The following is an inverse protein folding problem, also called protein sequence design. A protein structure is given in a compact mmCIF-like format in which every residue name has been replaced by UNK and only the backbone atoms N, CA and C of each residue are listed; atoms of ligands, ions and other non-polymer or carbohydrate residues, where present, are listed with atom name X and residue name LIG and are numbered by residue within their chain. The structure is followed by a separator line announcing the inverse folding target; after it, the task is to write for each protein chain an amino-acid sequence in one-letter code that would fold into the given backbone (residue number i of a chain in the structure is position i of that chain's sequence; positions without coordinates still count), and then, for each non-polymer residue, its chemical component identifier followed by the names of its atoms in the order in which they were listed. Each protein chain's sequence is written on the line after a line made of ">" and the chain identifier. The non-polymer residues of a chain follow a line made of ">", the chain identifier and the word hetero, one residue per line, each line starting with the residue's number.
data_IF_254893037301
#
_entry.id   IF_254893037301
#
_cell.length_a   1.000
_cell.length_b   1.000
_cell.length_c   1.000
_cell.angle_alpha   90.00
_cell.angle_beta   90.00
_cell.angle_gamma   90.00
#
_symmetry.space_group_name_H-M   'P 1'
#
loop_
_entity.id
_entity.type
_entity.pdbx_description
1 polymer ?
#
# COMPACT_ATOMS: atom_id res chain seq x y z
N UNK A 1 19.80 11.87 -38.82
CA UNK A 1 18.29 12.06 -38.66
C UNK A 1 17.89 12.31 -36.61
N UNK A 2 18.11 13.88 -36.56
CA UNK A 2 17.70 14.01 -35.65
C UNK A 2 16.14 13.78 -35.06
N UNK A 3 15.90 12.98 -34.69
CA UNK A 3 14.78 13.08 -33.88
C UNK A 3 13.96 14.01 -33.04
N UNK A 4 13.53 14.92 -33.64
CA UNK A 4 12.55 16.08 -32.86
C UNK A 4 11.78 15.49 -32.13
N UNK A 5 11.97 15.54 -30.59
CA UNK A 5 11.12 14.89 -29.60
C UNK A 5 10.16 16.32 -29.91
N UNK A 6 8.91 16.32 -30.61
CA UNK A 6 7.85 17.38 -30.40
C UNK A 6 7.33 17.16 -29.42
N UNK A 7 7.22 18.29 -28.96
CA UNK A 7 6.16 18.40 -27.29
C UNK A 7 4.75 18.03 -27.63
N UNK A 8 4.16 17.41 -27.20
CA UNK A 8 2.76 16.85 -27.03
C UNK A 8 2.22 18.06 -27.10
N UNK A 9 1.12 18.60 -27.84
CA UNK A 9 0.27 19.58 -27.58
C UNK A 9 -0.60 19.24 -26.79
N UNK A 10 -1.31 20.56 -26.36
CA UNK A 10 -1.75 20.86 -25.02
C UNK A 10 -3.24 20.12 -25.31
N UNK A 11 -4.07 20.43 -26.61
CA UNK A 11 -5.10 19.76 -26.38
C UNK A 11 -5.09 17.87 -26.39
N UNK A 12 -4.51 17.54 -26.96
CA UNK A 12 -3.51 16.28 -27.35
C UNK A 12 -3.72 15.91 -25.67
N UNK A 13 -2.92 16.41 -24.51
CA UNK A 13 -2.55 16.23 -23.26
C UNK A 13 -3.80 15.72 -22.65
N UNK A 14 -4.77 17.49 -22.80
CA UNK A 14 -6.04 17.21 -22.19
C UNK A 14 -6.57 15.55 -22.42
N UNK A 15 -7.04 15.65 -23.37
CA UNK A 15 -7.66 14.53 -23.80
C UNK A 15 -6.98 13.11 -23.28
N UNK A 16 -5.62 12.77 -23.39
CA UNK A 16 -5.18 11.68 -22.84
C UNK A 16 -5.14 11.63 -21.40
N UNK A 17 -4.86 12.94 -21.06
CA UNK A 17 -5.70 13.50 -19.18
C UNK A 17 -7.18 12.61 -18.87
N UNK A 18 -7.86 12.90 -19.39
CA UNK A 18 -8.96 12.62 -19.29
C UNK A 18 -9.67 11.04 -19.52
N UNK A 19 -8.77 10.31 -20.50
CA UNK A 19 -9.02 9.11 -20.98
C UNK A 19 -8.62 8.29 -19.95
N UNK A 20 -6.91 8.57 -19.84
CA UNK A 20 -6.25 7.89 -18.34
C UNK A 20 -7.45 7.84 -16.85
N UNK A 21 -7.97 8.80 -16.67
CA UNK A 21 -8.98 9.16 -15.12
C UNK A 21 -10.03 8.35 -15.84
N UNK A 22 -10.69 8.24 -16.82
CA UNK A 22 -11.86 7.55 -16.93
C UNK A 22 -11.50 5.91 -16.83
N UNK A 23 -10.15 5.17 -17.43
CA UNK A 23 -9.85 4.46 -17.95
C UNK A 23 -9.61 3.40 -15.86
N UNK A 24 -8.92 4.45 -14.97
CA UNK A 24 -8.69 4.39 -14.21
C UNK A 24 -9.95 4.11 -12.97
N UNK A 25 -10.98 5.14 -13.42
CA UNK A 25 -12.41 4.88 -12.92
C UNK A 25 -12.93 3.89 -13.02
N UNK A 26 -13.20 3.36 -14.44
CA UNK A 26 -13.77 2.18 -14.18
C UNK A 26 -13.62 0.80 -14.07
N UNK A 27 -12.13 0.93 -14.49
CA UNK A 27 -11.16 0.01 -14.12
C UNK A 27 -11.43 -0.25 -11.92
N UNK A 28 -11.80 0.51 -11.80
CA UNK A 28 -12.19 0.51 -10.35
C UNK A 28 -13.37 0.11 -9.92
N UNK A 29 -14.57 0.55 -10.39
CA UNK A 29 -15.97 0.27 -10.74
C UNK A 29 -15.75 -1.06 -10.92
N UNK A 30 -15.14 -1.73 -12.12
CA UNK A 30 -15.16 -2.88 -12.74
C UNK A 30 -14.71 -3.72 -11.43
N UNK A 31 -13.58 -3.70 -10.74
CA UNK A 31 -12.93 -4.36 -9.26
C UNK A 31 -14.16 -4.60 -8.54
N UNK A 32 -14.89 -3.36 -8.44
CA UNK A 32 -15.49 -3.23 -7.09
C UNK A 32 -16.73 -4.25 -7.22
N UNK A 33 -17.38 -4.26 -8.57
CA UNK A 33 -18.33 -5.31 -9.15
C UNK A 33 -17.90 -6.02 -9.41
N UNK A 34 -16.70 -7.12 -9.14
CA UNK A 34 -16.77 -8.28 -9.97
C UNK A 34 -16.98 -8.34 -11.46
N UNK A 35 -16.60 -7.19 -12.09
CA UNK A 35 -16.60 -7.08 -14.08
C UNK A 35 -15.75 -7.26 -14.42
N UNK A 36 -15.41 -8.85 -15.11
CA UNK A 36 -14.57 -8.90 -15.77
C UNK A 36 -14.50 -8.91 -16.97
N UNK A 37 -15.75 -8.46 -17.72
CA UNK A 37 -15.73 -7.86 -19.13
C UNK A 37 -15.22 -6.62 -19.03
N UNK A 38 -15.86 -5.45 -17.98
CA UNK A 38 -15.18 -4.18 -18.21
C UNK A 38 -13.43 -4.10 -17.97
N UNK A 39 -13.17 -4.93 -17.19
CA UNK A 39 -11.75 -5.70 -17.35
C UNK A 39 -10.91 -5.73 -18.24
N UNK A 40 -11.26 -6.44 -18.96
CA UNK A 40 -11.22 -7.19 -20.33
C UNK A 40 -11.21 -6.27 -21.46
N UNK A 41 -12.06 -5.11 -21.06
CA UNK A 41 -11.94 -4.47 -22.42
C UNK A 41 -10.97 -2.99 -22.07
N UNK A 42 -10.65 -2.81 -21.42
CA UNK A 42 -9.57 -1.87 -21.39
C UNK A 42 -8.39 -2.49 -21.67
N UNK A 43 -7.78 -3.57 -22.14
CA UNK A 43 -6.71 -4.08 -22.02
C UNK A 43 -6.56 -4.32 -23.59
N UNK A 44 -5.36 -3.93 -24.38
CA UNK A 44 -5.29 -4.57 -25.57
C UNK A 44 -5.03 -5.95 -25.14
N UNK A 45 -5.82 -7.09 -25.28
CA UNK A 45 -5.46 -8.87 -25.30
C UNK A 45 -4.90 -9.18 -26.75
N UNK A 46 -4.74 -8.52 -27.97
CA UNK A 46 -3.91 -9.22 -29.09
C UNK A 46 -2.50 -8.71 -28.62
N UNK A 47 -2.09 -8.72 -27.43
CA UNK A 47 -0.50 -8.04 -27.35
C UNK A 47 -0.10 -9.00 -25.72
N UNK A 48 1.03 -9.77 -25.98
CA UNK A 48 1.13 -10.31 -24.61
C UNK A 48 1.33 -8.82 -23.50
N UNK A 49 1.79 -7.95 -23.49
CA UNK A 49 2.11 -6.82 -22.20
C UNK A 49 0.32 -6.55 -21.91
N UNK A 50 -0.51 -6.40 -22.61
CA UNK A 50 -1.77 -6.21 -22.50
C UNK A 50 -2.55 -7.35 -21.76
N UNK A 51 -2.06 -8.38 -21.95
CA UNK A 51 -2.94 -9.15 -21.75
C UNK A 51 -1.95 -10.14 -20.32
N UNK A 52 -1.04 -9.37 -20.09
CA UNK A 52 -0.18 -9.65 -18.74
C UNK A 52 -0.67 -8.44 -17.93
N UNK A 53 -0.97 -7.10 -18.49
CA UNK A 53 -1.39 -6.07 -17.21
C UNK A 53 -2.70 -6.76 -16.86
N UNK A 54 -3.81 -7.18 -17.90
CA UNK A 54 -5.39 -7.43 -17.57
C UNK A 54 -5.61 -8.69 -16.84
N UNK A 55 -4.97 -9.52 -17.10
CA UNK A 55 -4.56 -10.88 -16.23
C UNK A 55 -4.40 -10.08 -14.55
N UNK A 56 -3.54 -9.43 -14.34
CA UNK A 56 -2.69 -9.24 -12.92
C UNK A 56 -4.21 -7.85 -12.49
N UNK A 57 -4.79 -7.37 -13.17
CA UNK A 57 -5.91 -6.49 -12.37
C UNK A 57 -6.80 -7.86 -12.24
N UNK A 58 -7.62 -8.96 -12.76
CA UNK A 58 -8.40 -9.71 -12.59
C UNK A 58 -7.82 -10.15 -11.31
N UNK A 59 -6.12 -10.91 -11.04
CA UNK A 59 -6.12 -11.23 -9.79
C UNK A 59 -6.07 -10.65 -8.79
N UNK A 60 -5.99 -9.19 -8.67
CA UNK A 60 -6.25 -7.88 -7.87
C UNK A 60 -7.58 -8.35 -7.27
N UNK A 61 -8.64 -8.15 -8.28
CA UNK A 61 -10.24 -8.27 -8.23
C UNK A 61 -10.69 -9.42 -7.26
N UNK A 62 -10.32 -10.67 -7.53
CA UNK A 62 -10.48 -12.01 -7.05
C UNK A 62 -9.56 -12.00 -5.62
N UNK A 63 -8.33 -11.34 -5.52
CA UNK A 63 -7.80 -11.38 -4.15
C UNK A 63 -8.68 -10.25 -3.46
N UNK A 64 -8.88 -9.12 -3.76
CA UNK A 64 -10.02 -8.55 -2.80
C UNK A 64 -11.23 -9.03 -2.37
N UNK A 65 -12.22 -8.98 -3.51
CA UNK A 65 -12.99 -10.18 -3.01
C UNK A 65 -13.19 -11.35 -1.70
N UNK A 66 -11.62 -12.03 -2.15
CA UNK A 66 -11.66 -12.91 -1.15
C UNK A 66 -11.07 -12.46 0.12
N UNK A 67 -10.61 -11.44 0.37
CA UNK A 67 -10.19 -10.81 1.65
C UNK A 67 -11.86 -10.08 2.17
N UNK A 68 -12.51 -10.05 1.38
CA UNK A 68 -13.53 -9.77 1.75
C UNK A 68 -14.51 -10.67 2.50
N UNK A 69 -14.23 -11.74 2.04
CA UNK A 69 -14.90 -13.02 2.60
C UNK A 69 -14.12 -13.50 4.08
N UNK A 70 -13.11 -13.26 3.82
CA UNK A 70 -12.12 -13.56 5.15
C UNK A 70 -12.55 -12.60 6.30
N UNK A 71 -12.64 -11.35 5.78
CA UNK A 71 -12.59 -10.18 7.27
C UNK A 71 -13.48 -10.14 7.63
N UNK A 72 -15.09 -10.40 6.89
CA UNK A 72 -16.36 -10.27 7.22
C UNK A 72 -16.64 -8.73 6.85
N UNK A 73 -16.22 -8.08 5.38
CA UNK A 73 -16.20 -7.03 5.19
C UNK A 73 -16.91 -6.68 3.99
N UNK A 74 -17.54 -5.64 3.46
CA UNK A 74 -17.54 -5.74 1.86
C UNK A 74 -16.95 -4.02 1.03
N UNK A 75 -16.16 -3.71 0.74
CA UNK A 75 -16.05 -2.92 -0.05
C UNK A 75 -17.17 -2.06 -0.58
N UNK A 76 -17.08 -0.67 -0.67
CA UNK A 76 -18.03 0.12 -1.06
C UNK A 76 -18.22 1.07 -1.80
N UNK A 77 -16.33 1.47 -1.75
CA UNK A 77 -16.25 2.32 -3.03
C UNK A 77 -14.67 1.96 -3.38
N UNK A 78 -14.15 2.35 -4.30
CA UNK A 78 -12.75 2.25 -4.92
C UNK A 78 -12.61 3.29 -5.30
N UNK A 79 -11.82 4.52 -4.72
CA UNK A 79 -11.46 5.93 -5.86
C UNK A 79 -10.15 6.18 -5.94
N UNK A 80 -9.83 6.13 -7.12
CA UNK A 80 -8.28 6.53 -7.64
C UNK A 80 -8.42 8.36 -7.96
N UNK A 81 -7.25 8.58 -7.43
CA UNK A 81 -6.67 10.18 -7.47
C UNK A 81 -5.60 10.41 -8.52
N UNK A 82 -6.00 10.23 -9.99
CA UNK A 82 -4.37 10.15 -10.89
C UNK A 82 -3.61 11.71 -10.97
N UNK A 83 -2.66 11.56 -10.52
CA UNK A 83 -1.64 12.81 -11.04
C UNK A 83 -0.76 12.40 -11.93
N UNK A 84 -0.84 12.65 -13.16
CA UNK A 84 0.04 12.36 -14.13
C UNK A 84 1.27 13.60 -14.18
N UNK A 85 2.27 12.41 -14.41
CA UNK A 85 3.88 13.57 -14.40
C UNK A 85 4.03 14.08 -15.45
N UNK A 86 4.14 12.55 -16.57
CA UNK A 86 4.90 13.36 -17.86
C UNK A 86 3.95 12.33 -19.08
N UNK A 87 3.31 13.05 -20.28
CA UNK A 87 3.13 12.23 -21.50
C UNK A 87 3.74 12.40 -22.77
N UNK A 88 4.15 11.53 -23.45
CA UNK A 88 4.92 11.20 -24.70
C UNK A 88 3.90 10.43 -25.51
N UNK A 89 4.10 11.13 -26.42
CA UNK A 89 3.81 10.50 -28.03
C UNK A 89 2.77 11.38 -28.76
N UNK A 90 2.64 10.66 -29.78
CA UNK A 90 1.91 11.56 -31.11
C UNK A 90 1.10 10.49 -31.39
N UNK A 91 -0.26 10.71 -32.83
CA UNK A 91 -0.59 10.32 -33.39
C UNK A 91 -1.43 8.70 -32.79
N UNK A 92 -2.26 9.17 -31.67
CA UNK A 92 -3.04 7.81 -30.99
C UNK A 92 -2.35 7.28 -30.10
N UNK A 93 -0.82 7.70 -30.13
CA UNK A 93 0.14 6.22 -29.18
C UNK A 93 0.85 7.04 -28.45
N UNK A 94 0.55 6.97 -26.47
CA UNK A 94 0.82 7.51 -25.64
C UNK A 94 1.66 6.91 -25.04
N UNK A 95 2.65 7.18 -24.01
CA UNK A 95 3.45 6.56 -22.94
C UNK A 95 3.06 7.94 -22.47
N UNK A 96 2.41 7.29 -20.78
CA UNK A 96 2.37 8.38 -19.48
C UNK A 96 3.09 7.82 -18.15
N UNK A 97 3.27 8.53 -17.65
CA UNK A 97 3.98 8.39 -16.08
C UNK A 97 3.22 9.18 -15.25
N UNK A 98 2.23 8.08 -14.39
CA UNK A 98 1.47 8.72 -13.37
C UNK A 98 1.83 8.17 -11.87
N UNK A 99 1.22 8.74 -11.18
CA UNK A 99 0.92 8.43 -9.70
C UNK A 99 -0.66 7.64 -9.41
N UNK A 100 -0.69 6.89 -9.05
CA UNK A 100 -2.39 6.55 -8.31
C UNK A 100 -2.65 6.71 -7.09
N UNK A 101 -3.03 7.44 -6.41
CA UNK A 101 -3.82 7.45 -4.93
C UNK A 101 -4.46 6.58 -4.74
N UNK A 102 -4.81 5.49 -4.66
CA UNK A 102 -6.56 4.61 -4.23
C UNK A 102 -7.15 4.60 -3.22
N UNK A 103 -8.23 5.31 -2.81
CA UNK A 103 -8.70 5.43 -1.88
C UNK A 103 -9.72 3.47 -1.63
N UNK A 104 -9.58 3.26 -0.62
CA UNK A 104 -10.81 1.62 -0.61
C UNK A 104 -11.35 2.44 0.32
N UNK A 105 -12.93 2.27 0.04
CA UNK A 105 -13.79 2.37 1.68
C UNK A 105 -14.31 0.97 1.70
N UNK A 106 -14.60 0.50 2.88
CA UNK A 106 -15.07 -0.84 3.58
C UNK A 106 -15.88 -0.84 4.35
N UNK A 107 -17.35 -1.65 4.94
CA UNK A 107 -17.79 -1.53 6.26
C UNK A 107 -17.48 -3.01 6.61
N UNK A 108 -17.94 -3.26 7.74
CA UNK A 108 -18.24 -4.63 8.23
C UNK A 108 -19.81 -5.10 8.24
N UNK A 109 -19.48 -6.21 7.85
CA UNK A 109 -21.23 -6.89 7.16
C UNK A 109 -22.09 -6.86 8.64
N UNK A 110 -21.84 -6.68 9.96
CA UNK A 110 -22.37 -6.31 11.01
C UNK A 110 -22.66 -5.32 11.31
N UNK A 111 -21.90 -4.05 10.56
CA UNK A 111 -22.28 -2.82 11.12
C UNK A 111 -21.93 -1.75 9.32
N UNK A 112 -22.42 -1.64 8.82
CA UNK A 112 -22.87 -1.28 7.37
C UNK A 112 -22.68 0.75 7.59
N UNK A 113 -22.73 0.92 8.79
CA UNK A 113 -22.62 2.64 8.84
C UNK A 113 -21.44 2.69 9.24
N UNK A 114 -20.45 2.40 9.82
CA UNK A 114 -19.18 2.56 9.97
C UNK A 114 -18.20 2.09 8.72
N UNK A 115 -18.11 3.22 7.61
CA UNK A 115 -17.19 2.81 6.62
C UNK A 115 -15.96 3.26 7.26
N UNK A 116 -15.10 2.67 7.08
CA UNK A 116 -13.44 2.71 7.29
C UNK A 116 -13.06 2.63 5.68
N UNK A 117 -11.88 3.43 5.80
CA UNK A 117 -10.78 4.52 4.36
C UNK A 117 -9.36 3.60 4.73
N UNK A 118 -9.21 3.14 3.59
CA UNK A 118 -7.55 3.35 3.75
C UNK A 118 -6.83 3.69 2.16
N UNK A 119 -5.84 3.99 2.33
CA UNK A 119 -5.19 4.24 0.62
C UNK A 119 -3.42 3.56 0.47
N UNK A 120 -3.57 3.40 -1.02
CA UNK A 120 -2.73 2.38 -1.48
C UNK A 120 -2.25 3.68 -2.71
N UNK A 121 -0.75 3.78 -2.78
CA UNK A 121 -0.13 4.86 -3.63
C UNK A 121 0.40 3.42 -4.67
N UNK A 122 0.10 4.33 -5.88
CA UNK A 122 0.63 3.18 -6.89
C UNK A 122 1.72 4.22 -7.92
N UNK A 123 2.65 3.92 -8.69
CA UNK A 123 3.36 4.25 -9.67
C UNK A 123 3.38 3.55 -10.91
N UNK A 124 2.92 4.11 -11.70
CA UNK A 124 2.55 3.24 -12.89
C UNK A 124 3.64 4.21 -14.81
N UNK A 125 3.99 3.08 -15.31
CA UNK A 125 4.08 3.46 -16.36
C UNK A 125 3.11 2.93 -17.52
N UNK A 126 2.39 3.21 -18.02
CA UNK A 126 1.55 2.98 -19.10
C UNK A 126 1.74 3.34 -20.80
N UNK A 127 1.33 2.43 -21.19
CA UNK A 127 1.45 2.91 -23.03
C UNK A 127 -0.03 2.53 -23.17
N UNK A 128 -0.68 3.28 -24.10
CA UNK A 128 -1.90 3.48 -24.59
C UNK A 128 -2.14 3.52 -25.98
N UNK A 129 -2.91 3.20 -26.26
CA UNK A 129 -3.34 3.50 -27.73
C UNK A 129 -5.05 3.79 -28.32
N UNK A 130 -5.23 5.29 -28.98
CA UNK A 130 -6.62 6.06 -29.28
C UNK A 130 -6.73 4.78 -30.55
N UNK A 131 -7.86 3.93 -30.52
CA UNK A 131 -8.19 3.12 -32.09
C UNK A 131 -9.21 3.80 -31.74
N UNK A 132 -9.72 4.77 -33.27
CA UNK A 132 -11.12 5.01 -33.62
C UNK A 132 -12.12 5.88 -32.42
N UNK A 133 -11.36 6.67 -31.12
CA UNK A 133 -11.97 7.37 -30.22
C UNK A 133 -11.73 6.23 -29.02
N UNK A 134 -11.77 4.72 -29.15
CA UNK A 134 -11.30 3.81 -28.10
C UNK A 134 -10.16 3.94 -27.47
N UNK A 135 -10.02 4.42 -26.01
CA UNK A 135 -8.58 4.46 -25.58
C UNK A 135 -8.37 3.08 -24.40
N UNK A 136 -7.06 2.08 -25.07
CA UNK A 136 -6.95 0.97 -24.34
C UNK A 136 -5.38 0.65 -23.99
N UNK A 137 -5.00 0.66 -23.20
CA UNK A 137 -3.71 0.13 -22.58
C UNK A 137 -3.13 -1.10 -23.30
N UNK A 138 -1.83 -0.73 -23.77
CA UNK A 138 -1.63 -1.78 -24.72
C UNK A 138 -0.30 -2.51 -23.69
N UNK A 139 -0.02 -1.55 -22.73
CA UNK A 139 1.39 -1.95 -21.74
C UNK A 139 1.14 -1.48 -20.24
N UNK A 140 1.29 -1.88 -19.44
CA UNK A 140 1.26 -1.30 -18.03
C UNK A 140 2.22 -2.14 -17.33
N UNK A 141 3.31 -1.10 -16.39
CA UNK A 141 4.04 -1.53 -15.30
C UNK A 141 3.69 -0.34 -13.99
N UNK A 142 3.63 -1.01 -13.12
CA UNK A 142 3.72 -0.76 -11.61
C UNK A 142 3.62 -1.87 -10.95
N UNK A 143 4.37 -1.80 -9.47
CA UNK A 143 4.32 -2.42 -8.56
C UNK A 143 3.58 -2.92 -7.65
N UNK A 144 2.69 -3.85 -7.88
CA UNK A 144 1.20 -4.13 -7.23
C UNK A 144 1.19 -4.55 -6.10
N UNK A 145 1.01 -3.58 -5.13
CA UNK A 145 0.54 -3.87 -3.39
C UNK A 145 0.03 -5.38 -3.26
N UNK A 146 -0.71 -6.62 -4.15
CA UNK A 146 -1.11 -8.09 -3.97
C UNK A 146 -0.41 -8.93 -4.92
N UNK A 147 0.73 -8.26 -5.51
CA UNK A 147 1.11 -9.53 -6.05
C UNK A 147 1.81 -10.77 -5.66
N UNK A 148 2.43 -10.95 -4.19
CA UNK A 148 2.97 -11.66 -3.04
C UNK A 148 1.57 -12.60 -2.71
N UNK A 149 0.29 -12.18 -3.08
CA UNK A 149 -0.85 -12.63 -2.27
C UNK A 149 -2.17 -13.61 -3.13
N UNK A 150 -1.16 -14.39 -4.18
CA UNK A 150 -2.06 -14.77 -4.67
C UNK A 150 -2.52 -16.44 -4.98
N UNK A 151 -1.63 -17.26 -4.07
CA UNK A 151 -2.10 -18.39 -3.59
C UNK A 151 -3.30 -18.33 -2.62
N UNK A 152 -4.48 -18.99 -3.47
CA UNK A 152 -5.43 -18.97 -2.60
C UNK A 152 -6.12 -20.22 -2.27
N UNK A 153 -5.64 -21.06 -1.40
CA UNK A 153 -5.85 -22.22 -0.69
C UNK A 153 -7.21 -21.81 0.27
N UNK A 154 -8.56 -21.92 0.32
CA UNK A 154 -9.44 -22.30 1.61
C UNK A 154 -8.84 -22.32 2.69
N UNK A 155 -8.45 -21.34 3.60
CA UNK A 155 -8.70 -21.00 4.76
C UNK A 155 -9.52 -21.31 5.48
N UNK A 156 -9.36 -22.23 6.49
CA UNK A 156 -10.96 -21.93 7.32
C UNK A 156 -10.85 -20.61 7.67
N UNK A 157 -11.78 -19.85 6.99
CA UNK A 157 -12.34 -18.50 7.02
C UNK A 157 -13.15 -18.41 8.04
N UNK A 158 -14.05 -19.04 8.44
CA UNK A 158 -15.29 -18.49 9.14
C UNK A 158 -14.74 -18.66 10.64
N UNK A 159 -14.46 -19.05 11.20
CA UNK A 159 -13.97 -19.13 12.59
C UNK A 159 -12.98 -17.77 12.70
N UNK A 160 -12.58 -17.55 11.72
CA UNK A 160 -11.99 -15.59 12.26
C UNK A 160 -12.13 -14.72 11.77
N UNK A 161 -13.67 -15.24 10.02
CA UNK A 161 -14.61 -14.12 10.43
C UNK A 161 -15.16 -13.55 11.52
N UNK A 162 -15.81 -14.71 12.44
CA UNK A 162 -16.45 -15.00 13.31
C UNK A 162 -15.47 -13.61 14.51
N UNK A 163 -14.70 -14.36 14.70
CA UNK A 163 -13.91 -13.46 15.69
C UNK A 163 -13.33 -12.25 15.34
N UNK A 164 -13.61 -12.04 14.40
CA UNK A 164 -13.36 -10.09 14.32
C UNK A 164 -14.41 -9.39 14.09
N UNK A 165 -15.83 -9.70 13.83
CA UNK A 165 -16.86 -9.61 13.72
C UNK A 165 -18.07 -8.74 15.50
N UNK A 166 -17.06 -10.23 15.53
CA UNK A 166 -17.45 -10.05 17.72
C UNK A 166 -16.44 -9.26 18.37
N UNK A 167 -15.59 -8.26 17.39
CA UNK A 167 -14.80 -7.52 17.86
C UNK A 167 -15.61 -5.86 17.91
N UNK A 168 -15.07 -4.87 18.55
CA UNK A 168 -15.66 -3.53 18.74
C UNK A 168 -14.38 -2.63 18.54
N UNK A 169 -14.75 -1.34 18.38
CA UNK A 169 -13.67 0.06 17.97
C UNK A 169 -12.81 0.07 19.35
N UNK A 170 -11.72 0.11 19.04
CA UNK A 170 -10.85 0.61 19.95
C UNK A 170 -10.55 1.75 20.76
N UNK A 171 -10.38 1.98 21.88
CA UNK A 171 -9.97 3.01 22.19
C UNK A 171 -8.81 3.52 22.21
N UNK A 172 -8.76 4.96 21.31
CA UNK A 172 -7.20 5.46 21.26
C UNK A 172 -7.31 6.51 21.68
N UNK A 173 -8.05 7.03 22.56
CA UNK A 173 -8.00 8.58 22.58
C UNK A 173 -6.59 9.19 23.75
N UNK A 174 -6.23 8.12 24.41
CA UNK A 174 -5.21 8.31 25.44
C UNK A 174 -3.82 8.05 24.91
N UNK A 175 -3.60 8.20 23.91
CA UNK A 175 -2.31 7.69 23.43
C UNK A 175 -1.46 8.74 24.10
N UNK A 176 0.04 8.29 24.24
CA UNK A 176 1.01 9.21 24.36
C UNK A 176 1.05 10.32 23.42
N UNK A 177 1.54 11.27 23.79
CA UNK A 177 1.89 12.68 22.57
C UNK A 177 3.09 12.07 21.82
N UNK A 178 3.87 11.28 21.68
CA UNK A 178 5.26 10.92 21.19
C UNK A 178 4.54 9.60 20.30
N UNK A 179 3.34 8.94 20.45
CA UNK A 179 3.06 8.15 19.56
C UNK A 179 2.04 8.65 18.60
N UNK A 180 1.19 9.60 18.61
CA UNK A 180 0.73 11.04 18.21
C UNK A 180 1.20 11.49 17.10
N UNK A 181 2.40 11.70 17.53
CA UNK A 181 3.68 12.76 16.49
C UNK A 181 4.39 11.46 15.61
N UNK A 182 3.97 10.59 15.69
CA UNK A 182 4.74 9.15 15.22
C UNK A 182 4.02 9.18 13.74
N UNK A 183 2.20 9.09 14.05
CA UNK A 183 1.45 8.79 13.44
C UNK A 183 1.05 9.95 12.57
N UNK A 184 0.96 11.28 13.09
CA UNK A 184 1.09 12.42 12.50
C UNK A 184 1.93 12.58 11.16
N UNK A 185 3.51 11.99 11.25
CA UNK A 185 4.33 11.93 10.52
C UNK A 185 4.23 11.33 9.42
N UNK A 186 3.74 9.53 9.57
CA UNK A 186 3.26 8.65 8.72
C UNK A 186 2.61 8.81 8.02
N UNK A 187 1.63 10.03 8.27
CA UNK A 187 0.19 9.55 7.64
C UNK A 187 0.76 11.20 6.55
N UNK A 188 1.72 11.74 7.08
CA UNK A 188 1.62 12.93 6.43
C UNK A 188 2.74 12.64 4.79
N UNK A 189 4.02 10.98 5.91
CA UNK A 189 5.07 11.13 4.40
C UNK A 189 5.14 10.02 3.60
N UNK A 190 3.75 9.28 3.80
CA UNK A 190 3.76 8.14 3.11
C UNK A 190 3.30 8.14 1.76
N UNK A 191 4.26 9.18 0.77
CA UNK A 191 4.29 8.98 -0.58
C UNK A 191 3.12 8.94 -1.17
N UNK A 192 3.30 7.98 -2.59
CA UNK A 192 1.36 8.39 -2.96
C UNK A 192 0.15 8.10 -2.27
N UNK A 193 0.38 7.54 -0.98
CA UNK A 193 -0.59 6.88 0.02
C UNK A 193 -1.11 7.80 0.78
N UNK A 194 -0.67 8.92 0.45
CA UNK A 194 -0.83 10.57 1.15
C UNK A 194 -2.05 10.93 0.93
N UNK A 195 -2.80 12.05 1.85
CA UNK A 195 -3.98 12.33 0.79
C UNK A 195 -3.18 13.62 0.27
N UNK A 196 -4.31 14.32 -0.26
CA UNK A 196 -3.78 15.10 -1.66
C UNK A 196 -3.30 16.60 -0.96
N UNK A 197 -3.91 16.94 0.24
CA UNK A 197 -3.09 18.13 0.83
C UNK A 197 -1.78 17.96 1.48
N UNK A 198 -1.22 16.56 1.07
CA UNK A 198 0.40 16.63 1.84
C UNK A 198 1.06 16.44 0.46
N UNK A 199 0.37 16.17 -0.87
CA UNK A 199 0.50 16.62 -2.03
C UNK A 199 1.68 15.25 -2.19
N UNK A 200 1.51 13.83 -1.72
CA UNK A 200 1.90 12.68 -2.64
C UNK A 200 3.13 12.76 -2.34
N UNK A 201 3.90 13.23 -1.46
CA UNK A 201 5.46 13.19 -1.29
C UNK A 201 6.33 12.32 -0.38
N UNK A 202 7.57 11.83 -0.26
CA UNK A 202 8.16 11.89 0.54
C UNK A 202 8.84 12.96 1.30
N UNK A 203 9.20 12.43 2.61
CA UNK A 203 9.91 13.62 3.14
C UNK A 203 11.59 13.96 2.57
N UNK A 204 11.68 15.32 2.15
CA UNK A 204 13.39 15.53 1.05
C UNK A 204 14.43 15.25 2.29
N UNK A 205 14.23 15.80 3.51
CA UNK A 205 15.23 15.52 4.03
C UNK A 205 15.99 14.25 4.04
N UNK A 206 15.24 13.21 3.56
CA UNK A 206 15.92 11.65 3.30
C UNK A 206 15.97 11.40 1.92
N UNK A 207 17.28 10.75 2.32
CA UNK A 207 17.20 9.58 0.56
C UNK A 207 15.72 8.85 0.52
N UNK A 208 15.46 9.02 -0.71
CA UNK A 208 14.24 8.10 -0.93
C UNK A 208 15.10 6.29 -1.28
N UNK A 209 14.93 5.59 -0.98
CA UNK A 209 15.47 4.63 -1.08
C UNK A 209 14.53 3.67 -1.91
N UNK A 210 13.26 3.96 -2.45
CA UNK A 210 12.27 3.01 -2.81
C UNK A 210 12.91 2.10 -4.18
N UNK A 211 13.82 3.05 -4.86
CA UNK A 211 14.55 2.32 -6.35
C UNK A 211 15.04 0.69 -5.82
N UNK A 212 16.32 1.03 -4.56
CA UNK A 212 17.23 0.37 -4.22
C UNK A 212 16.75 -0.97 -2.76
N UNK A 213 15.51 -0.68 -2.46
CA UNK A 213 15.57 -1.32 -1.40
C UNK A 213 15.54 -0.74 0.06
N UNK A 214 14.99 -1.42 1.26
CA UNK A 214 15.32 -0.67 2.37
C UNK A 214 13.96 0.15 2.63
N UNK A 215 13.23 1.22 2.21
CA UNK A 215 12.97 2.49 2.10
C UNK A 215 11.64 2.12 3.00
N UNK A 216 11.40 1.05 3.12
CA UNK A 216 10.06 0.48 4.55
C UNK A 216 10.96 0.56 5.83
N UNK A 217 12.10 0.20 6.56
CA UNK A 217 12.67 0.34 7.17
C UNK A 217 13.59 1.60 7.01
N UNK A 218 14.00 2.11 6.78
CA UNK A 218 13.77 4.08 6.06
C UNK A 218 12.83 4.63 6.99
N UNK A 219 11.57 4.53 6.35
CA UNK A 219 10.41 5.11 6.81
C UNK A 219 9.89 4.70 8.31
N UNK A 220 10.27 3.63 8.56
CA UNK A 220 9.82 3.42 10.15
C UNK A 220 10.44 3.90 11.05
N UNK A 221 12.12 4.06 10.63
CA UNK A 221 12.73 4.82 11.23
C UNK A 221 12.98 6.45 11.29
N UNK A 222 12.66 7.02 10.60
CA UNK A 222 11.88 8.26 10.53
C UNK A 222 10.64 8.63 11.28
N UNK A 223 9.57 7.67 10.78
CA UNK A 223 8.67 8.03 12.04
C UNK A 223 9.15 7.63 13.79
N UNK A 224 10.12 6.99 13.71
CA UNK A 224 10.21 6.57 15.42
C UNK A 224 11.40 7.66 15.87
N UNK A 225 12.37 8.06 14.96
CA UNK A 225 12.83 9.92 14.84
C UNK A 225 12.55 10.75 14.99
N UNK A 226 11.50 10.95 13.65
CA UNK A 226 11.13 12.88 13.42
C UNK A 226 9.98 12.94 14.58
N UNK A 227 9.12 11.78 14.24
CA UNK A 227 7.55 11.53 15.54
C UNK A 227 7.48 11.22 16.44
N UNK A 228 8.55 10.62 16.34
CA UNK A 228 8.61 9.41 17.82
C UNK A 228 9.58 10.14 18.75
N UNK A 229 10.55 11.52 18.60
CA UNK A 229 11.21 11.27 19.03
C UNK A 229 12.47 10.42 19.85
N UNK A 230 12.21 9.33 19.38
CA UNK A 230 13.69 8.51 19.80
C UNK A 230 14.99 8.92 19.16
N UNK A 231 16.24 9.21 19.89
CA UNK A 231 17.95 9.66 20.08
C UNK A 231 18.59 8.57 19.11
N UNK A 232 18.90 8.79 18.23
CA UNK A 232 19.94 8.13 17.37
C UNK A 232 20.99 7.80 18.18
N UNK A 233 22.16 6.56 17.76
CA UNK A 233 23.51 6.60 18.35
C UNK A 233 24.29 6.18 16.62
N UNK A 234 25.58 5.20 17.42
CA UNK A 234 25.92 5.27 16.14
C UNK A 234 25.54 3.48 15.29
N UNK A 235 24.38 2.68 16.41
CA UNK A 235 24.23 1.60 15.63
C UNK A 235 23.06 1.95 14.69
N UNK A 236 21.90 2.64 15.12
CA UNK A 236 20.64 3.32 14.48
C UNK A 236 20.85 4.61 14.50
N UNK A 237 21.32 4.73 13.09
CA UNK A 237 21.71 6.23 12.51
C UNK A 237 21.36 6.62 10.96
N UNK A 238 21.47 7.74 10.50
CA UNK A 238 20.89 8.49 9.43
C UNK A 238 21.87 9.63 9.66
N UNK A 239 22.48 9.85 8.07
CA UNK A 239 23.30 11.37 7.96
C UNK A 239 23.64 11.53 6.68
N UNK A 240 24.78 12.43 6.43
CA UNK A 240 25.16 12.62 4.83
C UNK A 240 25.33 11.86 4.14
N UNK A 241 26.03 10.72 4.63
CA UNK A 241 27.16 9.62 4.30
C UNK A 241 25.83 8.84 4.76
N UNK A 242 24.98 8.20 4.76
CA UNK A 242 24.13 7.43 4.71
C UNK A 242 23.26 7.01 5.79
N UNK A 243 22.67 5.74 5.69
CA UNK A 243 22.35 4.68 6.47
C UNK A 243 22.82 3.82 7.59
N UNK A 244 22.89 3.59 8.64
CA UNK A 244 23.47 2.18 9.35
C UNK A 244 22.32 0.98 8.75
N UNK A 245 22.87 0.26 8.83
CA UNK A 245 21.77 -1.74 8.83
C UNK A 245 20.78 -1.50 9.67
N UNK A 246 20.77 -0.87 10.85
CA UNK A 246 19.45 -0.73 11.60
C UNK A 246 18.58 0.17 11.40
N UNK A 247 18.56 1.17 10.68
CA UNK A 247 18.00 2.68 9.98
C UNK A 247 17.52 2.03 8.50
N UNK A 248 18.05 1.42 7.62
CA UNK A 248 17.69 1.19 6.38
C UNK A 248 17.26 0.04 5.94
N UNK A 249 17.86 -1.47 6.82
CA UNK A 249 17.42 -2.60 6.37
C UNK A 249 16.21 -3.31 7.47
N UNK A 250 15.61 -3.90 6.82
CA UNK A 250 14.26 -4.64 7.89
C UNK A 250 14.77 -5.48 8.76
N UNK A 251 15.43 -6.59 8.60
CA UNK A 251 16.00 -7.31 9.27
C UNK A 251 16.94 -6.44 9.89
N UNK A 252 17.42 -5.47 9.92
CA UNK A 252 18.63 -4.88 10.69
C UNK A 252 17.88 -3.80 11.70
N UNK A 253 16.81 -3.04 11.59
CA UNK A 253 16.36 -2.78 11.85
C UNK A 253 14.69 -3.02 12.73
N UNK A 254 14.30 -4.71 12.83
CA UNK A 254 13.51 -5.16 13.78
C UNK A 254 14.31 -6.20 14.96
N UNK A 255 16.07 -6.41 14.41
CA UNK A 255 16.39 -7.30 15.27
C UNK A 255 17.13 -5.61 16.14
N UNK A 256 17.53 -4.75 15.81
CA UNK A 256 17.92 -3.71 16.36
C UNK A 256 17.09 -2.94 17.95
N UNK A 257 15.76 -2.58 17.29
CA UNK A 257 14.81 -2.48 17.93
C UNK A 257 14.24 -3.53 19.04
N UNK A 258 14.38 -4.77 18.67
CA UNK A 258 14.39 -5.54 20.05
C UNK A 258 15.18 -6.03 20.88
N UNK A 259 16.60 -6.15 20.06
CA UNK A 259 17.42 -6.26 21.07
C UNK A 259 18.05 -5.39 22.17
N UNK A 260 17.95 -4.15 21.41
CA UNK A 260 18.38 -2.57 22.24
C UNK A 260 17.36 -2.11 23.46
N UNK A 261 16.20 -3.53 23.33
CA UNK A 261 15.15 -3.42 24.27
C UNK A 261 14.30 -1.75 23.94
N UNK A 262 14.25 -1.21 22.70
CA UNK A 262 13.32 -0.56 22.47
C UNK A 262 12.07 -0.62 21.85
N UNK A 263 12.14 -1.72 21.68
CA UNK A 263 11.01 -2.70 21.56
C UNK A 263 11.29 -4.30 22.35
N UNK A 264 9.93 -4.94 22.12
CA UNK A 264 9.85 -6.45 22.44
C UNK A 264 8.60 -7.05 21.80
N UNK A 265 8.70 -8.13 21.47
CA UNK A 265 7.64 -8.79 20.53
C UNK A 265 6.33 -9.53 21.36
N UNK A 266 5.82 -9.34 20.31
CA UNK A 266 4.30 -9.27 20.94
C UNK A 266 3.48 -11.23 20.69
N UNK A 267 4.03 -11.47 19.22
CA UNK A 267 3.77 -12.27 19.10
C UNK A 267 4.52 -12.71 17.62
N UNK A 268 4.78 -14.39 17.45
CA UNK A 268 5.54 -14.08 16.29
C UNK A 268 4.58 -15.53 15.31
N UNK A 269 4.16 -15.63 14.49
CA UNK A 269 4.14 -16.90 13.53
C UNK A 269 3.44 -16.74 11.82
N UNK A 270 2.86 -17.71 11.30
CA UNK A 270 1.66 -17.53 10.54
C UNK A 270 0.37 -16.44 11.20
N UNK A 271 -0.34 -16.11 9.83
CA UNK A 271 -1.41 -15.21 10.03
C UNK A 271 -2.19 -16.12 11.39
N UNK A 272 -2.63 -17.20 11.43
CA UNK A 272 -3.48 -17.77 12.30
C UNK A 272 -3.19 -17.78 13.99
N UNK A 273 -1.51 -17.78 14.22
CA UNK A 273 -1.49 -17.93 15.24
C UNK A 273 -1.24 -16.41 15.91
N UNK A 274 -1.16 -15.20 15.12
CA UNK A 274 -0.96 -14.04 15.43
C UNK A 274 -2.39 -12.93 15.42
N UNK A 275 -3.60 -13.01 14.33
CA UNK A 275 -4.38 -12.30 14.19
C UNK A 275 -4.97 -11.66 15.47
N UNK A 276 -5.52 -12.64 16.24
CA UNK A 276 -5.73 -12.29 17.57
C UNK A 276 -5.01 -11.55 18.46
N UNK A 277 -3.61 -11.66 18.32
CA UNK A 277 -2.57 -10.61 19.17
C UNK A 277 -2.79 -9.22 18.20
N UNK A 278 -2.66 -9.34 17.03
CA UNK A 278 -2.79 -8.45 16.43
C UNK A 278 -3.62 -7.08 17.00
N UNK A 279 -4.86 -7.27 17.56
CA UNK A 279 -5.89 -6.30 18.28
C UNK A 279 -4.88 -5.66 19.70
N UNK A 280 -4.14 -6.41 19.87
CA UNK A 280 -3.04 -5.64 21.00
C UNK A 280 -2.09 -4.55 20.86
N UNK A 281 -1.81 -4.07 19.34
CA UNK A 281 -0.82 -2.97 18.54
C UNK A 281 -1.26 -2.08 18.71
N UNK A 282 -0.52 -0.72 19.32
CA UNK A 282 -0.56 0.54 19.52
C UNK A 282 -0.10 1.16 18.51
N UNK A 283 -0.73 2.53 17.68
CA UNK A 283 0.12 3.34 16.92
C UNK A 283 1.42 4.01 17.42
N UNK A 284 2.33 3.71 16.41
CA UNK A 284 3.58 3.27 16.71
C UNK A 284 4.12 2.06 16.59
N UNK A 285 4.01 1.12 17.12
CA UNK A 285 4.12 -0.55 17.19
C UNK A 285 4.13 -0.48 15.54
N UNK A 286 5.14 -1.83 15.12
CA UNK A 286 5.56 -2.44 14.22
C UNK A 286 4.85 -3.65 13.73
N UNK A 287 5.12 -4.15 12.58
CA UNK A 287 4.67 -5.38 11.81
C UNK A 287 5.93 -6.03 11.01
N UNK A 288 6.53 -6.89 11.21
CA UNK A 288 7.70 -6.94 10.23
C UNK A 288 7.13 -8.37 9.75
N UNK A 289 7.53 -8.37 8.26
CA UNK A 289 7.31 -9.48 7.47
C UNK A 289 8.41 -10.35 6.67
N UNK A 290 8.48 -11.36 7.65
CA UNK A 290 8.84 -12.47 7.03
C UNK A 290 8.62 -13.29 5.90
N UNK A 291 9.74 -13.42 5.10
CA UNK A 291 9.89 -14.84 4.01
C UNK A 291 11.34 -15.33 3.66
N UNK A 292 11.21 -16.75 4.52
CA UNK A 292 11.84 -17.67 4.02
C UNK A 292 12.98 -17.43 5.53
N UNK A 293 12.94 -16.56 6.28
CA UNK A 293 14.06 -16.39 7.19
C UNK A 293 14.38 -14.80 7.04
N UNK A 294 13.73 -13.86 6.17
CA UNK A 294 14.52 -12.83 5.98
C UNK A 294 13.47 -11.86 6.63
N UNK A 295 13.26 -10.58 6.89
CA UNK A 295 12.65 -9.51 6.81
C UNK A 295 12.56 -8.83 5.31
N UNK A 296 11.20 -9.35 4.79
CA UNK A 296 11.18 -8.44 3.71
C UNK A 296 10.61 -6.90 3.47
N UNK A 297 9.93 -6.81 4.57
CA UNK A 297 9.26 -6.11 4.85
C UNK A 297 8.54 -5.02 6.17
N UNK A 298 8.30 -3.94 6.79
CA UNK A 298 7.88 -3.29 8.14
C UNK A 298 6.91 -2.57 7.50
N UNK A 299 6.04 -2.27 8.37
CA UNK A 299 4.82 -1.53 8.35
C UNK A 299 4.59 -1.02 9.61
N UNK A 300 4.50 0.58 10.23
CA UNK A 300 3.99 0.95 11.48
C UNK A 300 2.96 1.22 11.41
N UNK A 301 2.57 0.65 12.53
CA UNK A 301 0.82 1.08 12.87
C UNK A 301 0.20 2.19 13.26
N UNK A 302 -0.57 2.81 12.39
CA UNK A 302 -1.32 4.04 12.62
C UNK A 302 -2.71 4.54 13.34
N UNK A 303 -3.43 2.92 13.03
CA UNK A 303 -4.79 3.35 14.01
C UNK A 303 -5.45 1.95 13.90
N UNK A 304 -6.44 2.14 14.00
CA UNK A 304 -7.47 0.39 14.53
C UNK A 304 -8.69 1.17 13.64
N UNK A 305 -9.37 0.31 12.96
CA UNK A 305 -10.87 0.70 12.34
C UNK A 305 -12.00 0.35 13.11
N UNK A 306 -13.07 0.53 12.79
CA UNK A 306 -14.29 0.17 13.18
C UNK A 306 -14.66 -0.72 14.01
N UNK A 307 -13.65 -2.19 14.12
CA UNK A 307 -13.84 -3.43 14.60
C UNK A 307 -11.95 -3.33 15.58
N UNK A 308 -11.99 -2.37 15.23
CA UNK A 308 -10.45 -2.65 16.38
C UNK A 308 -9.28 -2.96 15.54
N UNK A 309 -9.33 -3.82 14.33
CA UNK A 309 -9.04 -4.59 13.46
C UNK A 309 -7.33 -3.47 13.37
N UNK A 310 -6.19 -4.01 13.31
CA UNK A 310 -4.97 -3.33 13.20
C UNK A 310 -4.24 -2.39 12.02
N UNK A 311 -4.55 -1.12 11.69
CA UNK A 311 -3.77 -0.46 10.14
C UNK A 311 -2.51 -0.19 10.64
N UNK A 312 -1.77 0.10 9.59
CA UNK A 312 -0.47 0.35 9.00
C UNK A 312 -0.31 1.24 8.07
N UNK A 313 0.79 1.88 8.19
CA UNK A 313 1.21 2.77 7.30
C UNK A 313 2.74 2.31 7.02
N UNK A 314 3.20 2.40 5.56
CA UNK A 314 4.86 1.82 5.31
C UNK A 314 4.74 2.54 3.76
N UNK A 315 6.12 2.67 3.44
CA UNK A 315 6.95 2.49 1.82
C UNK A 315 6.82 1.51 1.01
N UNK A 316 7.38 1.42 0.12
CA UNK A 316 7.77 0.42 -1.18
C UNK A 316 6.87 0.24 -1.23
N UNK A 317 4.93 -0.54 -1.11
CA UNK A 317 4.01 -0.35 -1.59
C UNK A 317 3.40 0.85 -0.48
N UNK A 318 3.10 1.80 -1.00
CA UNK A 318 2.90 3.56 -0.38
C UNK A 318 1.26 2.90 0.40
N UNK A 319 1.19 3.03 1.60
CA UNK A 319 0.26 2.41 1.99
C UNK A 319 -0.09 3.56 3.21
N UNK A 320 -1.28 3.72 3.35
CA UNK A 320 -1.66 4.76 4.69
C UNK A 320 -3.22 4.53 5.05
N UNK A 321 -3.02 3.90 6.48
CA UNK A 321 -3.92 2.79 7.31
C UNK A 321 -4.73 1.56 6.35
N UNK A 322 -3.64 0.45 6.07
CA UNK A 322 -4.19 -0.07 5.25
C UNK A 322 -4.33 -1.54 6.55
N UNK A 323 -5.29 -2.16 6.19
CA UNK A 323 -5.18 -3.51 7.19
C UNK A 323 -3.98 -4.32 7.07
N UNK A 324 -3.31 -4.54 8.45
CA UNK A 324 -2.05 -5.10 8.49
C UNK A 324 -1.77 -6.34 7.43
N UNK A 325 -2.48 -7.05 7.15
CA UNK A 325 -2.37 -8.31 6.36
C UNK A 325 -2.88 -8.08 5.18
N UNK A 326 -3.66 -7.14 4.38
CA UNK A 326 -4.39 -6.73 3.12
C UNK A 326 -3.10 -6.80 2.23
N UNK A 327 -2.85 -7.69 1.44
CA UNK A 327 -1.66 -7.88 0.53
C UNK A 327 -0.80 -8.56 0.78
N UNK A 328 -0.62 -9.71 2.36
CA UNK A 328 -0.04 -10.48 2.91
C UNK A 328 -0.23 -11.75 3.35
N UNK A 329 -1.54 -12.59 2.11
CA UNK A 329 -1.93 -13.72 2.29
C UNK A 329 -0.95 -15.14 1.83
N UNK A 330 0.63 -15.30 1.62
CA UNK A 330 1.16 -16.32 1.50
C UNK A 330 1.49 -17.01 2.26
N UNK A 331 1.16 -17.55 2.47
CA UNK A 331 1.31 -18.75 3.58
C UNK A 331 2.80 -18.55 4.30
N UNK A 332 3.38 -18.95 3.31
CA UNK A 332 4.74 -18.65 3.80
C UNK A 332 5.36 -17.25 4.26
N UNK A 333 4.54 -16.48 4.69
CA UNK A 333 4.72 -15.00 5.33
C UNK A 333 4.50 -15.37 6.70
N UNK A 334 5.47 -15.10 7.68
CA UNK A 334 5.25 -15.13 9.17
C UNK A 334 5.36 -13.37 9.56
N UNK A 335 5.00 -12.88 10.84
CA UNK A 335 4.42 -11.59 10.94
C UNK A 335 4.61 -11.45 12.59
N UNK A 336 5.73 -11.09 12.71
CA UNK A 336 6.47 -10.43 13.50
C UNK A 336 5.48 -9.08 14.34
N UNK A 337 4.55 -9.13 15.25
CA UNK A 337 3.59 -8.34 16.03
C UNK A 337 4.47 -7.53 17.23
N UNK A 338 5.49 -6.22 17.24
CA UNK A 338 6.30 -5.74 17.78
C UNK A 338 5.95 -4.36 18.87
N UNK A 339 5.67 -4.40 19.93
CA UNK A 339 5.75 -3.55 20.45
C UNK A 339 6.57 -2.12 20.53
N UNK A 340 6.47 -1.16 20.35
CA UNK A 340 7.59 -0.10 20.67
C UNK A 340 7.54 0.70 22.07
N UNK A 341 8.22 0.82 22.88
CA UNK A 341 8.71 1.87 23.95
C UNK A 341 8.77 2.99 23.99
N UNK A 342 7.42 3.60 23.36
CA UNK A 342 7.82 5.22 23.56
C UNK A 342 8.31 5.87 25.23
#
# INVERSE_FOLDING_TARGET
>A
MSTNIFAIDEASKDEVTKAVNDIFEKRNKAILNSDAEIIDSIYDTKTKYGIWAMEHEMKKMKYLHNWEGKQGVKFIDIIPTVVIRSIKGSDGKYSVNLICSTEYKYAYENNSENINSSRIGTYHILNLNNKEGEWIITKEWYKDPFADSLDLDNIKTDTMKEFILSQSSRDLSTLKERRVKAVEYAQKYCGAASEEQYGFKYNKAYRDYNPQGGDCANFASQILFEGGKFRKNGAWNYDKSGATRAWLNADGFKNYMVNSGRASVIAYGNYEKVFKASYKLQPGDFVAYEKKGDITHISVVTGADSNGYSLVTCHNTDRSNVPWDLGWSDKKIKFWLVRVHF
#
